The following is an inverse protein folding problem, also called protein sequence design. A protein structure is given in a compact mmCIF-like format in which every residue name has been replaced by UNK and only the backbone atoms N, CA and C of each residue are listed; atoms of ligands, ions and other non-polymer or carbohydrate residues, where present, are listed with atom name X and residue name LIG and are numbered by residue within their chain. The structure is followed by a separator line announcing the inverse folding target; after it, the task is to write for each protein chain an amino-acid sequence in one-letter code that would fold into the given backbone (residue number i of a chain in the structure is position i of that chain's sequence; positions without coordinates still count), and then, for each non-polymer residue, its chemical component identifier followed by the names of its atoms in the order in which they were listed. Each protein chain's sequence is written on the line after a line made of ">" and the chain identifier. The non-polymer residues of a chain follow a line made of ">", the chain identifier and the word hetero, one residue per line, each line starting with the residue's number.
data_IF_158495479958
#
_entry.id   IF_158495479958
#
_cell.length_a   1.000
_cell.length_b   1.000
_cell.length_c   1.000
_cell.angle_alpha   90.00
_cell.angle_beta   90.00
_cell.angle_gamma   90.00
#
_symmetry.space_group_name_H-M   'P 1'
#
loop_
_entity.id
_entity.type
_entity.pdbx_description
1 polymer ?
#
# COMPACT_ATOMS: atom_id res chain seq x y z
N UNK A 1 5.25 -31.35 89.32
CA UNK A 1 6.65 -30.95 88.60
C UNK A 1 6.57 -30.91 87.02
N UNK A 2 7.06 -29.69 86.63
CA UNK A 2 7.15 -29.24 85.30
C UNK A 2 7.48 -30.09 83.88
N UNK A 3 6.96 -29.74 82.54
CA UNK A 3 6.68 -28.26 82.48
C UNK A 3 5.93 -27.80 81.14
N UNK A 4 5.91 -26.02 81.04
CA UNK A 4 5.40 -25.76 80.28
C UNK A 4 5.65 -26.07 78.76
N UNK A 5 5.26 -26.19 77.29
CA UNK A 5 5.64 -26.03 76.09
C UNK A 5 4.48 -24.83 75.92
N UNK A 6 4.62 -23.60 75.60
CA UNK A 6 3.93 -22.60 74.85
C UNK A 6 4.39 -22.28 73.55
N UNK A 7 3.29 -22.94 72.69
CA UNK A 7 3.52 -23.07 71.63
C UNK A 7 2.47 -22.24 71.14
N UNK A 8 2.84 -20.38 70.27
CA UNK A 8 1.99 -19.61 70.46
C UNK A 8 1.45 -19.80 68.51
N UNK A 9 0.27 -20.03 68.67
CA UNK A 9 -0.84 -19.75 67.31
C UNK A 9 -0.44 -18.44 66.86
N UNK A 10 0.65 -18.22 65.28
CA UNK A 10 0.26 -17.31 64.70
C UNK A 10 0.32 -17.80 62.78
N UNK A 11 -1.17 -17.43 63.12
CA UNK A 11 -1.89 -16.82 62.04
C UNK A 11 -1.17 -17.27 60.57
N UNK A 12 -2.29 -18.05 59.56
CA UNK A 12 -2.33 -18.07 58.33
C UNK A 12 -1.64 -17.88 57.18
N UNK A 13 -0.57 -17.75 57.00
CA UNK A 13 0.04 -17.05 55.60
C UNK A 13 -0.81 -17.39 54.17
N UNK A 14 -1.48 -16.76 54.11
CA UNK A 14 -1.99 -17.16 52.76
C UNK A 14 -0.98 -17.54 51.93
N UNK A 15 -1.43 -18.49 51.43
CA UNK A 15 -0.54 -19.18 50.01
C UNK A 15 -1.11 -18.57 48.98
N UNK A 16 -0.41 -17.25 48.36
CA UNK A 16 -0.91 -16.45 47.12
C UNK A 16 -0.87 -17.78 45.99
N UNK A 17 -2.49 -18.20 45.43
CA UNK A 17 -1.97 -18.61 44.14
C UNK A 17 -1.84 -17.54 42.97
N UNK A 18 -0.58 -17.60 42.64
CA UNK A 18 -0.37 -16.56 41.42
C UNK A 18 -1.22 -17.36 40.29
N UNK A 19 -2.15 -16.42 40.36
CA UNK A 19 -3.14 -16.57 39.36
C UNK A 19 -2.07 -16.00 37.81
N UNK A 20 -1.84 -17.15 36.91
CA UNK A 20 -1.01 -17.17 35.84
C UNK A 20 -2.05 -16.60 34.74
N UNK A 21 -1.97 -15.09 34.86
CA UNK A 21 -3.00 -14.40 33.50
C UNK A 21 -2.12 -15.22 32.20
N UNK A 22 -3.30 -15.85 31.89
CA UNK A 22 -3.02 -16.77 30.48
C UNK A 22 -3.49 -15.67 29.07
N UNK A 23 -2.83 -15.11 28.81
CA UNK A 23 -3.03 -14.08 27.52
C UNK A 23 -2.75 -14.70 26.31
N UNK A 24 -4.26 -15.41 26.16
CA UNK A 24 -4.62 -15.37 24.94
C UNK A 24 -4.57 -14.59 23.75
N UNK A 25 -3.09 -15.11 22.95
CA UNK A 25 -2.75 -14.63 21.72
C UNK A 25 -4.17 -14.68 21.06
N UNK A 26 -5.00 -14.29 20.77
CA UNK A 26 -5.79 -14.77 19.13
C UNK A 26 -5.19 -13.89 17.97
N UNK A 27 -4.21 -15.85 17.61
CA UNK A 27 -3.83 -15.64 16.66
C UNK A 27 -4.83 -15.75 15.07
N UNK A 28 -4.87 -14.55 14.72
CA UNK A 28 -6.12 -14.72 13.56
C UNK A 28 -5.65 -15.25 12.60
N UNK A 29 -5.90 -16.65 12.35
CA UNK A 29 -5.01 -16.78 10.87
C UNK A 29 -5.27 -16.33 9.90
N UNK A 30 -4.55 -15.90 9.24
CA UNK A 30 -5.10 -15.17 8.37
C UNK A 30 -3.62 -15.24 7.34
N UNK A 31 -3.25 -14.60 5.78
CA UNK A 31 -2.17 -14.87 5.43
C UNK A 31 -1.22 -13.69 6.01
N UNK A 32 0.16 -14.05 5.97
CA UNK A 32 0.84 -13.10 6.20
C UNK A 32 0.72 -11.61 6.03
N UNK A 33 0.62 -10.26 6.61
CA UNK A 33 0.83 -8.81 6.40
C UNK A 33 1.66 -8.89 4.84
N UNK A 34 1.71 -8.21 3.92
CA UNK A 34 2.15 -8.07 2.99
C UNK A 34 3.50 -6.77 3.19
N UNK A 35 4.41 -7.71 3.56
CA UNK A 35 6.16 -6.55 3.20
C UNK A 35 6.39 -5.97 2.20
N UNK A 36 6.49 -4.43 2.31
CA UNK A 36 7.12 -3.76 0.64
C UNK A 36 8.40 -3.53 0.85
N UNK A 37 9.04 -4.59 -0.25
CA UNK A 37 10.50 -4.32 -0.39
C UNK A 37 10.59 -3.32 -1.19
N UNK A 38 11.77 -3.05 -1.75
CA UNK A 38 12.58 -1.93 -2.53
C UNK A 38 12.20 -2.47 -4.27
N UNK A 39 12.82 -3.82 -4.01
CA UNK A 39 12.41 -4.48 -5.37
C UNK A 39 11.49 -4.25 -5.84
N UNK A 40 10.30 -4.49 -5.24
CA UNK A 40 8.72 -4.94 -5.57
C UNK A 40 8.51 -3.35 -5.88
N UNK A 41 8.99 -2.48 -4.85
CA UNK A 41 8.49 -1.12 -5.29
C UNK A 41 9.05 -0.97 -6.83
N UNK A 42 10.33 -0.93 -7.22
CA UNK A 42 11.16 -0.55 -8.20
C UNK A 42 10.55 -1.69 -9.59
N UNK A 43 10.12 -2.62 -9.14
CA UNK A 43 8.98 -3.52 -10.43
C UNK A 43 7.54 -2.86 -10.24
N UNK A 44 6.66 -2.40 -9.26
CA UNK A 44 5.35 -1.87 -9.34
C UNK A 44 5.51 -0.43 -10.45
N UNK A 45 6.74 0.39 -9.75
CA UNK A 45 6.79 1.74 -10.66
C UNK A 45 7.35 1.28 -12.14
N UNK A 46 8.47 0.38 -12.29
CA UNK A 46 8.46 0.37 -13.87
C UNK A 46 7.22 -0.02 -14.22
N UNK A 47 6.39 -1.32 -14.17
CA UNK A 47 5.05 -1.68 -14.64
C UNK A 47 3.92 -0.91 -15.10
N UNK A 48 4.04 0.42 -13.83
CA UNK A 48 3.25 1.65 -13.70
C UNK A 48 3.45 2.45 -14.90
N UNK A 49 5.16 2.44 -15.16
CA UNK A 49 5.58 3.38 -16.08
C UNK A 49 5.12 2.64 -17.70
N UNK A 50 5.31 1.71 -17.73
CA UNK A 50 4.90 1.24 -19.32
C UNK A 50 3.44 0.91 -19.68
N UNK A 51 2.67 1.50 -18.35
CA UNK A 51 0.69 1.61 -18.57
C UNK A 51 0.68 0.33 -18.33
N UNK A 52 0.88 -0.26 -17.36
CA UNK A 52 0.30 -1.98 -17.46
C UNK A 52 -0.79 -1.76 -16.38
N UNK A 53 -2.19 -2.34 -16.69
CA UNK A 53 -2.84 -2.11 -15.69
C UNK A 53 -2.98 -3.01 -14.03
N UNK A 54 -3.33 -1.98 -13.26
CA UNK A 54 -3.24 -2.82 -11.60
C UNK A 54 -3.53 -3.56 -11.47
N UNK A 55 -4.65 -4.80 -12.39
CA UNK A 55 -4.54 -5.67 -12.40
C UNK A 55 -3.93 -6.81 -12.20
N UNK A 56 -3.07 -6.39 -13.79
CA UNK A 56 -1.91 -7.22 -14.03
C UNK A 56 -1.31 -7.07 -12.89
N UNK A 57 -0.72 -5.93 -12.48
CA UNK A 57 0.58 -5.64 -12.11
C UNK A 57 0.46 -7.11 -9.96
N UNK A 58 -0.98 -6.74 -10.21
CA UNK A 58 -1.87 -7.52 -8.69
C UNK A 58 -1.69 -8.84 -8.91
N UNK A 59 -1.76 -9.62 -10.07
CA UNK A 59 -1.20 -10.76 -11.06
C UNK A 59 0.61 -11.49 -10.91
N UNK A 60 1.27 -10.34 -11.44
CA UNK A 60 2.64 -10.46 -11.44
C UNK A 60 3.05 -10.57 -9.65
N UNK A 61 2.77 -9.39 -8.81
CA UNK A 61 2.80 -9.48 -7.34
C UNK A 61 2.11 -10.54 -6.85
N UNK A 62 1.12 -11.19 -7.27
CA UNK A 62 0.46 -12.22 -6.08
C UNK A 62 -0.41 -11.53 -5.09
N UNK A 63 -0.30 -10.12 -5.05
CA UNK A 63 -1.47 -9.57 -4.08
C UNK A 63 -2.80 -9.28 -4.47
N UNK A 64 -3.06 -8.94 -3.45
CA UNK A 64 -5.07 -8.02 -3.63
C UNK A 64 -5.00 -6.73 -4.05
N UNK A 65 -5.30 -5.99 -5.13
CA UNK A 65 -5.51 -5.00 -5.06
C UNK A 65 -5.70 -3.59 -4.35
N UNK A 66 -6.42 -4.32 -3.39
CA UNK A 66 -6.24 -3.25 -2.30
C UNK A 66 -5.26 -2.67 -1.27
N UNK A 67 -4.26 -4.11 -1.11
CA UNK A 67 -2.60 -4.05 -0.88
C UNK A 67 -1.87 -3.67 -1.89
N UNK A 68 -1.85 -3.77 -2.75
CA UNK A 68 -1.43 -2.78 -4.35
C UNK A 68 -1.78 -1.59 -3.95
N UNK A 69 -2.63 -0.86 -3.62
CA UNK A 69 -2.81 0.54 -3.65
C UNK A 69 -2.31 0.89 -1.91
N UNK A 70 -2.99 0.12 -1.02
CA UNK A 70 -2.41 0.51 0.12
C UNK A 70 -0.43 0.77 0.44
N UNK A 71 0.48 -0.01 -0.08
CA UNK A 71 1.41 0.37 -0.20
C UNK A 71 2.28 1.05 -0.60
N UNK A 72 1.93 1.03 -2.28
CA UNK A 72 2.75 0.92 -3.75
C UNK A 72 2.07 2.47 -4.49
N UNK A 73 1.23 3.17 -3.66
CA UNK A 73 0.79 4.02 -4.15
C UNK A 73 1.43 5.22 -4.56
N UNK A 74 2.70 5.48 -4.35
CA UNK A 74 3.79 6.44 -4.43
C UNK A 74 4.23 5.80 -5.82
N UNK A 75 4.94 4.85 -6.05
CA UNK A 75 5.24 4.16 -7.00
C UNK A 75 3.90 4.06 -8.37
N UNK A 76 2.52 3.97 -8.11
CA UNK A 76 1.83 4.02 -8.78
C UNK A 76 2.10 5.41 -9.66
N UNK A 77 1.90 6.11 -8.76
CA UNK A 77 1.33 7.74 -9.36
C UNK A 77 2.60 8.46 -9.45
N UNK A 78 3.90 7.60 -9.80
CA UNK A 78 5.12 8.09 -10.46
C UNK A 78 5.38 7.32 -11.44
N UNK A 79 5.03 6.07 -11.76
CA UNK A 79 4.68 5.23 -12.92
C UNK A 79 3.42 6.31 -14.22
N UNK A 80 2.71 6.13 -13.33
CA UNK A 80 1.68 7.26 -14.35
C UNK A 80 2.13 8.80 -14.87
N UNK A 81 2.88 9.18 -13.92
CA UNK A 81 3.62 10.83 -14.09
C UNK A 81 4.34 10.57 -15.60
N UNK A 82 5.39 9.02 -15.26
CA UNK A 82 6.45 9.01 -16.53
C UNK A 82 5.44 8.79 -17.85
N UNK A 83 4.67 7.80 -17.70
CA UNK A 83 3.69 7.62 -18.84
C UNK A 83 3.23 9.18 -19.30
N UNK A 84 2.46 9.72 -18.29
CA UNK A 84 2.09 11.44 -19.05
C UNK A 84 2.82 11.97 -19.74
N UNK A 85 4.24 12.26 -18.97
CA UNK A 85 5.58 12.54 -19.65
C UNK A 85 5.96 12.02 -21.11
N UNK A 86 6.04 10.78 -21.30
CA UNK A 86 6.43 10.06 -22.23
C UNK A 86 5.38 10.64 -23.54
N UNK A 87 3.97 10.78 -22.86
CA UNK A 87 2.79 11.16 -24.15
C UNK A 87 2.82 12.49 -24.92
N UNK A 88 3.23 13.39 -23.95
CA UNK A 88 3.05 14.62 -23.68
C UNK A 88 4.37 15.37 -24.53
N UNK A 89 6.16 14.68 -24.27
CA UNK A 89 7.10 14.22 -25.53
C UNK A 89 6.61 14.07 -26.63
N UNK A 90 6.02 12.91 -27.00
CA UNK A 90 5.68 12.14 -28.26
C UNK A 90 4.42 13.08 -28.98
N UNK A 91 4.14 14.18 -27.79
CA UNK A 91 2.36 14.77 -28.82
C UNK A 91 4.10 16.15 -29.35
N UNK A 92 4.45 16.55 -28.28
CA UNK A 92 5.18 18.41 -28.92
C UNK A 92 6.08 17.35 -30.10
N UNK A 93 6.94 16.47 -30.16
CA UNK A 93 7.82 15.82 -31.34
C UNK A 93 6.58 15.98 -32.62
N UNK A 94 5.31 15.48 -32.20
CA UNK A 94 4.34 15.61 -33.67
C UNK A 94 3.51 16.54 -34.11
N UNK A 95 3.50 17.73 -33.08
CA UNK A 95 2.78 19.14 -32.74
C UNK A 95 3.14 20.13 -34.49
N UNK A 96 4.37 19.50 -35.01
CA UNK A 96 4.57 20.42 -36.45
C UNK A 96 4.70 19.56 -37.95
N UNK A 97 4.33 18.56 -37.33
CA UNK A 97 3.93 17.41 -38.37
C UNK A 97 2.27 16.75 -38.72
N UNK A 98 2.20 16.10 -40.14
CA UNK A 98 1.11 15.15 -40.27
C UNK A 98 0.01 13.90 -39.92
N UNK A 99 1.06 13.91 -38.56
CA UNK A 99 0.02 12.42 -38.07
C UNK A 99 -0.88 12.78 -37.06
N UNK A 100 -1.74 12.92 -37.63
CA UNK A 100 -3.12 13.38 -37.32
C UNK A 100 -3.42 12.20 -36.40
N UNK A 101 -3.38 10.89 -36.68
CA UNK A 101 -3.68 9.73 -35.87
C UNK A 101 -3.04 9.49 -34.98
N UNK A 102 -1.80 9.45 -34.72
CA UNK A 102 -0.99 9.61 -33.38
C UNK A 102 -1.69 10.77 -32.34
N UNK A 103 -1.95 11.71 -32.82
CA UNK A 103 -2.62 13.44 -32.40
C UNK A 103 -3.93 12.68 -31.52
N UNK A 104 -4.75 12.32 -32.29
CA UNK A 104 -6.12 11.58 -31.52
C UNK A 104 -5.52 10.49 -30.77
N UNK A 105 -5.15 9.83 -30.89
CA UNK A 105 -4.52 8.60 -29.96
C UNK A 105 -3.85 9.56 -28.59
N UNK A 106 -2.73 9.97 -28.59
CA UNK A 106 -2.48 10.82 -27.67
C UNK A 106 -3.57 11.77 -26.93
N UNK A 107 -4.02 12.60 -27.65
CA UNK A 107 -5.21 13.29 -27.00
C UNK A 107 -6.10 12.57 -26.01
N UNK A 108 -6.60 10.98 -26.98
CA UNK A 108 -7.36 10.51 -26.09
C UNK A 108 -6.77 10.09 -25.04
N UNK A 109 -5.58 9.42 -24.86
CA UNK A 109 -4.75 9.12 -23.55
C UNK A 109 -4.69 10.02 -22.47
N UNK A 110 -4.20 11.04 -23.06
CA UNK A 110 -4.43 12.22 -21.54
C UNK A 110 -5.57 12.27 -21.75
N UNK A 111 -6.54 12.53 -21.95
CA UNK A 111 -7.79 13.21 -21.34
C UNK A 111 -8.96 12.06 -20.45
N UNK A 112 -8.66 10.69 -21.57
CA UNK A 112 -9.28 9.64 -20.72
C UNK A 112 -8.86 8.85 -19.38
N UNK A 113 -7.31 9.26 -19.25
CA UNK A 113 -6.32 8.63 -18.23
C UNK A 113 -6.08 9.61 -17.47
N UNK A 114 -5.73 10.73 -17.70
CA UNK A 114 -5.22 11.58 -16.98
C UNK A 114 -5.88 13.16 -16.63
N UNK A 115 -6.98 13.51 -17.02
CA UNK A 115 -7.63 14.51 -16.78
C UNK A 115 -7.87 15.33 -17.56
N UNK A 116 -6.86 15.60 -18.78
CA UNK A 116 -6.68 17.06 -19.27
C UNK A 116 -8.35 17.13 -19.68
N UNK A 117 -7.92 18.39 -19.90
CA UNK A 117 -9.47 18.65 -20.90
C UNK A 117 -9.35 20.49 -21.76
N UNK A 118 -9.40 20.34 -22.51
CA UNK A 118 -9.56 21.97 -23.54
C UNK A 118 -9.91 23.41 -22.78
N UNK A 119 -10.57 22.82 -21.76
CA UNK A 119 -10.79 23.83 -20.55
C UNK A 119 -9.85 24.12 -19.65
N UNK A 120 -9.43 25.71 -19.30
CA UNK A 120 -8.87 25.81 -18.42
C UNK A 120 -9.73 25.93 -17.02
N UNK A 121 -9.80 24.88 -15.94
CA UNK A 121 -10.43 24.86 -14.89
C UNK A 121 -10.09 25.90 -14.19
N UNK A 122 -10.62 27.03 -14.32
CA UNK A 122 -11.40 28.14 -13.23
C UNK A 122 -10.97 27.46 -11.89
N UNK A 123 -10.50 27.15 -11.39
CA UNK A 123 -9.97 26.85 -9.72
C UNK A 123 -11.22 25.88 -9.42
N UNK A 124 -10.37 24.41 -8.87
CA UNK A 124 -10.73 23.96 -7.50
C UNK A 124 -9.19 23.35 -7.01
N UNK A 125 -8.72 24.25 -5.97
CA UNK A 125 -8.08 23.78 -5.27
C UNK A 125 -8.50 22.16 -4.97
N UNK A 126 -7.72 20.81 -5.06
CA UNK A 126 -7.90 19.54 -4.46
C UNK A 126 -6.23 19.45 -3.59
#
# INVERSE_FOLDING_TARGET
>A
MRPRCNVHLKSKSHRRRKHVEMTYSRQTGGRPPHQPDEELRMVVELLAGAAVPQAEICGVLEIDPKTLRRHYRRELDRGAAKVEAALVMHLHRIASGSDGTALRAIQFALRARFGWSEFTSLTICR
#
